data_IF_004884060262
#
_entry.id   IF_004884060262
#
_cell.length_a   1.000
_cell.length_b   1.000
_cell.length_c   1.000
_cell.angle_alpha   90.00
_cell.angle_beta   90.00
_cell.angle_gamma   90.00
#
_symmetry.space_group_name_H-M   'P 1'
#
loop_
_entity.id
_entity.type
_entity.pdbx_description
1 polymer ?
#
# COMPACT_ATOMS: atom_id res chain seq x y z
N UNK A 1 12.89 15.72 -7.41
CA UNK A 1 12.10 16.19 -7.86
C UNK A 1 12.09 16.99 -9.48
N UNK A 2 13.69 17.49 -9.72
CA UNK A 2 13.63 17.34 -10.97
C UNK A 2 13.44 16.99 -12.27
N UNK A 3 13.56 15.50 -12.13
CA UNK A 3 13.03 14.43 -14.04
C UNK A 3 11.54 14.90 -13.31
N UNK A 4 10.75 15.20 -12.29
CA UNK A 4 9.88 14.63 -12.20
C UNK A 4 9.26 16.20 -12.63
N UNK A 5 9.47 17.15 -12.66
CA UNK A 5 9.19 18.48 -13.16
C UNK A 5 9.40 18.51 -14.95
N UNK A 6 10.35 17.64 -15.04
CA UNK A 6 11.09 17.83 -16.83
C UNK A 6 9.78 16.82 -17.29
N UNK A 7 8.74 16.08 -16.77
CA UNK A 7 8.41 14.85 -17.14
C UNK A 7 9.23 13.83 -17.44
N UNK A 8 10.34 13.40 -17.21
CA UNK A 8 10.73 12.36 -17.38
C UNK A 8 10.95 11.02 -16.43
N UNK A 9 10.03 11.55 -15.22
CA UNK A 9 9.73 10.89 -14.66
C UNK A 9 7.98 11.08 -13.69
N UNK A 10 7.21 10.08 -13.81
CA UNK A 10 6.19 10.25 -12.73
C UNK A 10 5.93 9.73 -11.78
N UNK A 11 5.58 11.19 -11.00
CA UNK A 11 5.72 10.80 -9.43
C UNK A 11 4.13 11.02 -8.92
N UNK A 12 3.65 9.87 -8.07
CA UNK A 12 2.18 10.35 -7.18
C UNK A 12 2.57 9.57 -5.73
N UNK A 13 2.32 10.91 -5.45
CA UNK A 13 2.54 11.01 -4.08
C UNK A 13 1.83 10.09 -3.08
N UNK A 14 2.01 9.03 -2.32
CA UNK A 14 0.73 8.89 -1.37
C UNK A 14 1.26 9.40 0.24
N UNK A 15 -0.21 9.76 0.77
CA UNK A 15 0.11 10.47 2.15
C UNK A 15 -0.60 9.56 3.03
N UNK A 16 0.17 8.43 3.60
CA UNK A 16 -0.33 7.27 4.62
C UNK A 16 -0.16 7.93 6.04
N UNK A 17 -1.28 8.66 6.66
CA UNK A 17 -1.85 8.66 8.14
C UNK A 17 -0.63 10.16 8.25
N UNK A 18 -0.28 10.96 7.24
CA UNK A 18 0.57 12.10 7.32
C UNK A 18 -0.76 12.47 6.48
N UNK A 19 -0.59 14.32 6.47
CA UNK A 19 -1.05 15.51 5.53
C UNK A 19 -0.23 16.12 4.95
N UNK A 20 -0.50 16.58 3.49
CA UNK A 20 0.81 17.76 2.69
C UNK A 20 1.52 18.44 3.53
N UNK A 21 0.59 18.74 4.54
CA UNK A 21 0.69 20.22 5.37
C UNK A 21 2.00 19.66 6.29
N UNK A 22 1.46 18.63 6.92
CA UNK A 22 2.91 17.56 7.84
C UNK A 22 4.12 17.27 7.52
N UNK A 23 4.36 17.40 6.09
CA UNK A 23 5.15 16.90 5.11
C UNK A 23 5.92 18.14 4.58
N UNK A 24 5.03 18.85 4.11
CA UNK A 24 5.74 20.59 3.46
C UNK A 24 6.12 21.41 4.42
N UNK A 25 5.91 21.09 5.70
CA UNK A 25 6.18 21.93 6.93
C UNK A 25 7.26 21.73 7.03
N UNK A 26 8.56 22.58 7.84
CA UNK A 26 9.66 22.25 8.56
C UNK A 26 9.09 22.31 10.22
N UNK A 27 7.80 22.37 10.46
CA UNK A 27 7.82 22.31 12.12
C UNK A 27 6.18 21.14 12.02
N UNK A 28 6.15 20.74 13.55
CA UNK A 28 5.66 19.49 13.40
C UNK A 28 6.08 18.30 13.69
N UNK A 29 5.81 17.43 14.23
CA UNK A 29 6.75 15.73 14.36
C UNK A 29 7.07 15.34 13.55
N UNK A 30 6.73 15.57 12.36
CA UNK A 30 6.93 15.31 10.87
C UNK A 30 8.70 16.01 10.59
N UNK A 31 8.18 17.02 10.14
CA UNK A 31 9.56 18.24 10.30
C UNK A 31 10.82 18.06 11.35
N UNK A 32 10.52 18.47 12.70
CA UNK A 32 11.09 17.52 13.47
C UNK A 32 11.86 16.39 13.79
N UNK A 33 11.30 15.45 12.87
CA UNK A 33 11.87 14.35 12.91
C UNK A 33 13.22 14.03 11.35
N UNK A 34 12.43 15.05 10.41
CA UNK A 34 13.56 14.92 8.96
C UNK A 34 14.83 16.36 9.74
N UNK A 35 14.95 17.02 10.78
CA UNK A 35 15.45 17.51 11.10
C UNK A 35 16.66 17.20 11.99
N UNK A 36 15.90 16.42 13.15
CA UNK A 36 17.01 15.28 13.67
C UNK A 36 17.68 14.29 12.74
N UNK A 37 16.87 13.84 11.98
CA UNK A 37 17.90 12.63 11.10
C UNK A 37 18.86 13.23 10.07
N UNK A 38 18.66 14.81 9.78
CA UNK A 38 19.55 15.33 9.16
C UNK A 38 20.93 16.01 9.80
N UNK A 39 20.89 15.89 11.05
CA UNK A 39 22.44 16.48 12.12
C UNK A 39 23.35 15.33 11.31
N UNK A 40 23.42 14.19 11.27
CA UNK A 40 24.37 14.06 10.79
C UNK A 40 25.25 13.84 9.53
N UNK A 41 24.10 14.72 8.55
CA UNK A 41 24.57 15.12 7.52
C UNK A 41 23.76 16.90 7.15
N UNK A 42 24.05 17.98 8.03
CA UNK A 42 23.43 19.43 7.88
C UNK A 42 23.50 19.44 6.31
N UNK A 43 24.28 19.39 5.50
CA UNK A 43 24.45 19.87 3.91
C UNK A 43 22.90 19.54 3.03
N UNK A 44 22.46 18.31 3.93
CA UNK A 44 21.35 17.50 3.48
C UNK A 44 20.01 18.08 3.86
N UNK A 45 19.93 18.76 4.33
CA UNK A 45 18.29 19.39 4.91
C UNK A 45 17.94 20.54 3.83
N UNK A 46 18.49 21.58 3.55
CA UNK A 46 18.07 22.30 2.33
C UNK A 46 17.34 21.38 0.89
N UNK A 47 18.37 20.54 0.68
CA UNK A 47 17.89 19.49 -0.39
C UNK A 47 16.92 18.95 -0.13
N UNK A 48 16.86 18.37 1.25
CA UNK A 48 15.33 17.05 1.78
C UNK A 48 13.96 17.96 1.67
N UNK A 49 14.51 19.30 2.72
CA UNK A 49 13.19 20.35 2.90
C UNK A 49 12.43 20.80 1.68
N UNK A 50 12.94 21.27 0.27
CA UNK A 50 13.22 21.65 -0.79
C UNK A 50 12.24 20.26 -1.72
N UNK A 51 12.99 19.32 -1.26
CA UNK A 51 11.99 17.21 -1.94
C UNK A 51 11.05 17.80 -1.46
N UNK A 52 10.51 17.44 -0.42
CA UNK A 52 9.53 17.61 0.29
C UNK A 52 8.01 18.13 0.29
N UNK A 53 8.43 19.16 0.10
CA UNK A 53 7.81 20.85 -0.04
C UNK A 53 7.19 20.08 -1.88
N UNK A 54 7.68 20.07 -2.44
CA UNK A 54 7.96 19.82 -4.28
C UNK A 54 6.88 18.68 -4.14
N UNK A 55 6.95 17.77 -3.30
CA UNK A 55 6.37 16.41 -3.46
C UNK A 55 5.22 16.44 -2.41
N UNK A 56 5.23 17.52 -0.95
CA UNK A 56 3.67 17.56 -0.37
C UNK A 56 2.61 18.47 -1.75
N UNK A 57 3.44 19.41 -2.22
CA UNK A 57 2.22 20.78 -3.64
C UNK A 57 2.15 19.94 -4.75
N UNK A 58 2.52 18.43 -4.73
CA UNK A 58 1.53 17.90 -5.73
C UNK A 58 0.61 17.06 -5.47
N UNK A 59 -0.64 16.73 -6.41
CA UNK A 59 -1.99 16.19 -6.24
C UNK A 59 -1.29 15.08 -6.06
N UNK A 60 -2.13 14.61 -4.93
CA UNK A 60 -1.41 13.18 -4.35
C UNK A 60 -2.52 12.15 -3.57
N UNK A 61 -2.25 11.17 -3.12
CA UNK A 61 -3.75 10.04 -2.65
C UNK A 61 -3.59 10.70 -1.10
N UNK A 62 -4.22 10.62 -0.45
CA UNK A 62 -4.42 11.12 1.19
C UNK A 62 -5.76 9.74 1.78
N UNK A 63 -5.05 9.65 2.62
CA UNK A 63 -5.61 8.41 3.25
C UNK A 63 -6.98 8.57 3.71
N UNK A 64 -7.17 9.66 4.57
CA UNK A 64 -8.41 10.60 4.66
C UNK A 64 -9.12 10.55 4.20
N UNK A 65 -9.28 10.73 2.91
CA UNK A 65 -10.24 10.54 2.17
C UNK A 65 -10.91 9.74 1.21
N UNK A 66 -10.36 8.32 2.28
CA UNK A 66 -10.94 7.12 1.96
C UNK A 66 -11.29 6.31 2.95
N UNK A 67 -12.39 5.82 3.27
CA UNK A 67 -12.96 5.03 4.27
C UNK A 67 -12.14 3.80 5.02
N UNK A 68 -11.36 3.25 3.76
CA UNK A 68 -10.32 2.41 4.45
C UNK A 68 -9.34 2.17 3.25
N UNK A 69 -7.98 1.73 3.76
CA UNK A 69 -7.12 1.35 3.41
C UNK A 69 -6.79 0.75 1.48
N UNK A 70 -8.15 -0.46 1.98
CA UNK A 70 -8.44 -1.19 0.50
C UNK A 70 -8.93 -0.08 -0.46
N UNK A 71 -9.46 0.90 -0.13
CA UNK A 71 -9.76 1.73 -1.10
C UNK A 71 -9.18 2.63 -1.55
N UNK A 72 -7.82 2.93 -0.72
CA UNK A 72 -6.79 3.51 -1.15
C UNK A 72 -5.77 2.88 -2.04
N UNK A 73 -5.56 1.78 -1.77
CA UNK A 73 -4.83 0.61 -2.78
C UNK A 73 -5.50 0.63 -4.07
N UNK A 74 -6.80 0.46 -4.02
CA UNK A 74 -7.21 0.22 -5.09
C UNK A 74 -7.64 1.62 -6.14
N UNK A 75 -7.26 2.49 -5.53
CA UNK A 75 -7.28 4.36 -6.25
C UNK A 75 -5.59 3.89 -6.27
N UNK A 76 -4.78 3.04 -5.99
CA UNK A 76 -3.01 3.24 -6.24
C UNK A 76 -2.55 2.75 -7.47
N UNK A 77 -3.32 1.25 -7.28
CA UNK A 77 -3.62 0.30 -8.64
C UNK A 77 -4.22 1.26 -9.81
N UNK A 78 -5.01 1.72 -9.67
CA UNK A 78 -6.02 2.71 -10.61
C UNK A 78 -4.89 3.60 -11.24
N UNK A 79 -4.29 4.66 -10.50
CA UNK A 79 -3.61 5.30 -10.72
C UNK A 79 -2.12 5.06 -11.37
N UNK A 80 -1.91 3.83 -10.98
CA UNK A 80 -0.38 3.25 -11.87
C UNK A 80 -0.50 2.82 -12.99
N UNK A 81 -1.69 2.17 -13.22
CA UNK A 81 -1.73 1.42 -14.47
C UNK A 81 -2.23 2.72 -15.47
N UNK A 82 -3.24 3.87 -15.09
CA UNK A 82 -2.93 4.89 -15.87
C UNK A 82 -1.73 5.61 -16.82
N UNK A 83 -1.38 5.98 -15.75
CA UNK A 83 0.70 6.57 -16.38
C UNK A 83 1.29 5.11 -16.29
N UNK A 84 1.02 4.28 -16.32
CA UNK A 84 1.70 2.84 -17.63
C UNK A 84 1.12 2.83 -18.98
N UNK A 85 -0.20 3.14 -19.00
CA UNK A 85 -1.09 3.18 -20.46
C UNK A 85 -1.23 4.59 -20.98
N UNK A 86 -0.16 5.50 -20.41
CA UNK A 86 -0.15 6.63 -21.11
C UNK A 86 1.60 6.42 -21.54
N UNK A 87 2.33 5.92 -21.81
CA UNK A 87 3.57 5.50 -22.18
C UNK A 87 3.68 4.86 -23.58
N UNK A 88 4.36 5.32 -24.53
CA UNK A 88 4.53 4.80 -25.79
C UNK A 88 4.97 3.49 -26.14
N UNK A 89 4.35 2.92 -26.06
CA UNK A 89 4.69 1.04 -26.84
C UNK A 89 6.74 1.91 -26.91
N UNK A 90 7.47 1.31 -25.87
CA UNK A 90 8.76 1.00 -26.13
C UNK A 90 8.96 -0.72 -25.69
N UNK A 91 8.77 -1.63 -26.47
CA UNK A 91 8.73 -2.83 -26.30
C UNK A 91 8.24 -3.70 -26.71
N UNK A 92 7.80 -4.30 -27.37
CA UNK A 92 6.98 -5.01 -28.36
C UNK A 92 7.04 -6.50 -27.04
N UNK A 93 6.00 -6.69 -26.41
CA UNK A 93 5.35 -8.20 -25.87
C UNK A 93 4.39 -8.50 -26.12
N UNK A 94 4.34 -9.63 -27.04
CA UNK A 94 3.25 -9.65 -27.64
C UNK A 94 1.75 -10.42 -26.64
N UNK A 95 0.71 -9.09 -27.70
CA UNK A 95 -0.24 -8.99 -26.72
C UNK A 95 -0.99 -10.12 -26.99
N UNK A 96 -1.14 -11.05 -25.61
CA UNK A 96 -2.10 -12.34 -25.35
C UNK A 96 -3.81 -11.34 -25.62
N UNK A 97 -4.33 -11.40 -26.39
CA UNK A 97 -6.09 -11.36 -26.58
C UNK A 97 -6.40 -12.53 -25.44
N UNK A 98 -7.28 -11.67 -25.12
CA UNK A 98 -8.32 -12.02 -23.33
C UNK A 98 -9.56 -11.31 -24.21
N UNK A 99 -10.34 -12.69 -23.94
CA UNK A 99 -11.75 -13.03 -24.37
C UNK A 99 -12.41 -12.84 -23.00
N UNK A 100 -13.38 -12.53 -23.08
CA UNK A 100 -14.07 -11.56 -21.90
C UNK A 100 -15.27 -12.40 -21.06
N UNK A 101 -14.41 -13.05 -20.00
CA UNK A 101 -14.82 -13.97 -18.93
C UNK A 101 -14.57 -13.20 -17.57
N UNK A 102 -15.50 -12.29 -16.83
CA UNK A 102 -15.84 -11.64 -15.34
C UNK A 102 -14.83 -12.55 -14.63
N UNK A 103 -13.60 -12.02 -14.57
CA UNK A 103 -12.46 -11.82 -13.05
C UNK A 103 -11.62 -10.79 -13.77
N UNK A 104 -12.13 -9.71 -13.08
CA UNK A 104 -10.81 -8.35 -12.48
C UNK A 104 -9.75 -8.68 -12.34
N UNK A 105 -8.88 -8.53 -13.50
CA UNK A 105 -7.29 -9.12 -13.29
C UNK A 105 -6.44 -8.16 -12.42
N UNK A 106 -6.71 -8.57 -11.40
CA UNK A 106 -5.52 -8.08 -9.95
C UNK A 106 -3.84 -8.49 -10.72
N UNK A 107 -3.38 -7.96 -11.18
CA UNK A 107 -1.67 -8.43 -11.38
C UNK A 107 -1.21 -9.63 -11.41
N UNK A 108 -1.50 -10.61 -11.32
CA UNK A 108 -1.23 -11.99 -10.74
C UNK A 108 0.45 -11.82 -10.01
N UNK A 109 1.14 -11.05 -9.99
CA UNK A 109 1.75 -10.80 -8.66
C UNK A 109 1.46 -10.37 -7.70
N UNK A 110 0.40 -9.61 -7.58
CA UNK A 110 -0.22 -8.91 -6.29
C UNK A 110 -1.21 -9.96 -5.65
N UNK A 111 -1.96 -10.61 -6.37
CA UNK A 111 -3.13 -11.82 -6.09
C UNK A 111 -2.47 -12.64 -5.30
N UNK A 112 -1.00 -13.03 -6.21
CA UNK A 112 -0.07 -13.85 -5.24
C UNK A 112 0.84 -13.12 -4.02
N UNK A 113 0.77 -12.44 -4.20
CA UNK A 113 1.40 -11.66 -2.69
C UNK A 113 0.94 -11.47 -1.72
N UNK A 114 -0.54 -10.91 -2.04
CA UNK A 114 -1.91 -11.03 -0.72
C UNK A 114 -2.03 -12.15 -0.66
N UNK A 115 -2.57 -13.29 -1.32
CA UNK A 115 -2.48 -14.64 -1.15
C UNK A 115 -1.44 -15.28 -0.18
N UNK A 116 -0.11 -15.44 -0.64
CA UNK A 116 1.19 -15.39 -0.14
C UNK A 116 0.87 -15.02 1.51
N UNK A 117 0.73 -13.76 2.02
CA UNK A 117 0.74 -13.20 3.32
C UNK A 117 -0.70 -13.71 4.15
N UNK A 118 -1.57 -13.91 3.63
CA UNK A 118 -3.07 -14.45 3.78
C UNK A 118 -2.62 -15.92 4.10
N UNK A 119 -2.66 -16.82 3.69
CA UNK A 119 -1.86 -18.31 3.37
C UNK A 119 -1.20 -18.29 4.89
N UNK A 120 -0.13 -17.71 5.08
CA UNK A 120 0.89 -17.55 6.17
C UNK A 120 0.40 -16.69 7.03
N UNK A 121 -0.56 -16.32 7.31
CA UNK A 121 -1.25 -16.20 8.80
C UNK A 121 -2.38 -16.72 8.80
N UNK A 122 -3.01 -17.69 8.12
CA UNK A 122 -4.28 -18.62 8.47
C UNK A 122 -2.99 -19.79 8.74
N UNK A 123 -2.08 -20.82 8.22
CA UNK A 123 -1.36 -21.62 8.80
C UNK A 123 -0.71 -20.92 10.68
N UNK A 124 -0.54 -19.59 10.68
CA UNK A 124 -0.13 -19.56 11.95
C UNK A 124 -1.64 -19.62 12.62
N UNK A 125 -2.65 -19.38 12.44
CA UNK A 125 -4.20 -19.54 13.13
C UNK A 125 -4.73 -21.06 13.67
N UNK A 126 -4.26 -21.76 11.94
CA UNK A 126 -4.12 -23.22 12.57
C UNK A 126 -3.32 -23.72 13.57
N UNK A 127 -2.09 -23.31 13.24
CA UNK A 127 -1.52 -24.01 14.22
C UNK A 127 -1.47 -24.14 15.83
N UNK A 128 -2.36 -22.70 16.09
CA UNK A 128 -2.58 -22.24 17.01
C UNK A 128 -4.31 -23.52 17.89
N UNK A 129 -4.99 -23.76 16.82
CA UNK A 129 -6.35 -23.93 16.87
C UNK A 129 -6.08 -25.68 17.31
N UNK A 130 -5.88 -26.55 18.17
CA UNK A 130 -5.98 -27.69 18.47
C UNK A 130 -7.94 -28.66 18.08
N UNK A 131 -7.79 -28.89 17.24
CA UNK A 131 -8.69 -29.51 16.56
C UNK A 131 -9.19 -31.21 17.39
N UNK A 132 -8.56 -31.58 18.23
CA UNK A 132 -8.23 -33.16 18.90
C UNK A 132 -8.25 -32.56 20.27
N UNK A 133 -8.91 -31.09 21.02
CA UNK A 133 -9.25 -30.79 21.56
C UNK A 133 -10.70 -31.24 22.77
N UNK A 134 -10.72 -32.00 23.69
CA UNK A 134 -12.42 -32.18 23.45
C UNK A 134 -13.05 -30.98 24.72
N UNK A 135 -12.28 -29.91 24.84
CA UNK A 135 -12.81 -28.72 25.17
C UNK A 135 -13.19 -27.34 24.24
N UNK A 136 -14.06 -26.46 24.44
CA UNK A 136 -14.62 -25.36 23.83
C UNK A 136 -13.06 -24.69 23.80
N UNK A 137 -12.14 -24.16 22.44
CA UNK A 137 -10.82 -23.45 22.92
C UNK A 137 -11.73 -21.97 22.11
N UNK A 138 -10.86 -20.76 22.79
CA UNK A 138 -11.44 -19.22 22.28
C UNK A 138 -10.10 -18.67 21.91
N UNK A 139 -10.18 -18.28 20.60
CA UNK A 139 -8.91 -17.67 20.08
C UNK A 139 -9.16 -16.30 19.44
N UNK A 140 -8.60 -15.67 20.11
CA UNK A 140 -8.63 -14.11 20.36
C UNK A 140 -7.77 -13.44 18.63
N UNK A 141 -8.18 -12.88 17.52
CA UNK A 141 -7.01 -11.94 16.59
C UNK A 141 -7.34 -10.43 17.08
N UNK A 142 -6.34 -9.96 17.72
CA UNK A 142 -5.91 -8.92 17.57
C UNK A 142 -4.92 -8.03 17.45
N UNK A 143 -5.08 -6.59 16.97
CA UNK A 143 -4.10 -5.64 16.25
C UNK A 143 -5.13 -4.39 15.79
N UNK A 144 -4.02 -3.54 15.24
CA UNK A 144 -4.66 -2.33 14.67
C UNK A 144 -5.90 -2.63 13.49
N UNK A 145 -6.54 -1.37 13.77
CA UNK A 145 -8.14 -1.06 12.64
C UNK A 145 -7.33 -1.24 11.34
N UNK A 146 -8.59 -2.43 10.21
CA UNK A 146 -8.04 -2.46 8.91
C UNK A 146 -7.00 -2.92 8.75
N UNK A 147 -6.18 -3.50 9.96
CA UNK A 147 -5.09 -4.64 9.54
C UNK A 147 -5.71 -6.03 8.79
N UNK A 148 -7.13 -6.04 8.58
CA UNK A 148 -7.53 -7.70 8.12
C UNK A 148 -8.10 -8.82 9.13
N UNK A 149 -7.99 -8.24 10.16
CA UNK A 149 -8.90 -9.27 11.52
C UNK A 149 -9.61 -9.96 11.21
N UNK A 150 -11.19 -9.35 11.18
CA UNK A 150 -12.00 -9.83 10.56
C UNK A 150 -11.88 -10.77 8.93
N UNK A 151 -11.11 -9.67 7.91
CA UNK A 151 -11.16 -11.06 6.88
C UNK A 151 -10.46 -12.11 7.10
N UNK A 152 -9.18 -12.35 7.97
CA UNK A 152 -8.44 -13.06 8.04
C UNK A 152 -9.72 -14.57 8.46
N UNK A 153 -10.26 -14.17 9.80
CA UNK A 153 -11.35 -15.23 9.95
C UNK A 153 -12.23 -15.78 9.51
N UNK A 154 -12.96 -14.92 8.57
CA UNK A 154 -13.77 -14.98 7.45
C UNK A 154 -13.36 -16.17 6.65
N UNK A 155 -11.78 -15.84 5.92
CA UNK A 155 -11.16 -16.46 4.56
C UNK A 155 -10.69 -18.19 5.53
N UNK A 156 -10.50 -18.18 6.74
CA UNK A 156 -10.18 -19.40 7.87
C UNK A 156 -11.19 -19.94 7.63
N UNK A 157 -12.74 -19.72 8.17
CA UNK A 157 -13.99 -20.17 8.59
C UNK A 157 -14.57 -21.24 6.80
N UNK A 158 -14.28 -20.25 5.53
CA UNK A 158 -14.56 -20.80 4.59
C UNK A 158 -13.86 -22.02 4.01
N UNK A 159 -12.30 -21.73 4.35
CA UNK A 159 -11.56 -22.75 4.17
C UNK A 159 -11.62 -24.11 4.98
N UNK A 160 -12.00 -23.82 6.09
CA UNK A 160 -12.75 -25.10 7.04
C UNK A 160 -13.53 -25.68 6.70
N UNK A 161 -14.91 -25.13 5.78
CA UNK A 161 -16.03 -25.76 5.42
C UNK A 161 -15.98 -26.57 4.06
N UNK A 162 -15.16 -26.59 3.49
CA UNK A 162 -14.09 -27.48 2.64
C UNK A 162 -14.01 -29.05 2.77
#
# INVERSE_FOLDING_TARGET
MKQAKQGNLRVIPIFFNVTPKDVGSPYGSFGCKVYVESQHNPSSLPIWTKALKSAAGNIGLLLKNYRNEMLLIQEILASVKKVLALEPNTHNVPSREISPVISGRISSSRKFFFVEVMNQRIKQLQEMIDFNCDQTQIVGIVGMPGIGKTSLAEEYFERSND
#
